data_IF_440638013113
#
_entry.id   IF_440638013113
#
_cell.length_a   1.000
_cell.length_b   1.000
_cell.length_c   1.000
_cell.angle_alpha   90.00
_cell.angle_beta   90.00
_cell.angle_gamma   90.00
#
_symmetry.space_group_name_H-M   'P 1'
#
loop_
_entity.id
_entity.type
_entity.pdbx_description
1 polymer ?
#
# COMPACT_ATOMS: atom_id res chain seq x y z
N UNK A 1 -33.56 19.81 20.78
CA UNK A 1 -34.60 18.76 19.56
C UNK A 1 -34.48 17.79 20.05
N UNK A 2 -35.89 17.49 19.70
CA UNK A 2 -36.01 15.50 19.05
C UNK A 2 -35.42 15.24 18.60
N UNK A 3 -34.73 14.01 18.40
CA UNK A 3 -33.43 13.32 17.32
C UNK A 3 -34.55 12.45 16.71
N UNK A 4 -34.61 12.69 15.31
CA UNK A 4 -35.47 12.03 14.59
C UNK A 4 -34.22 10.73 13.99
N UNK A 5 -34.74 9.61 13.24
CA UNK A 5 -33.78 8.42 12.72
C UNK A 5 -32.82 8.98 12.04
N UNK A 6 -33.02 9.86 11.03
CA UNK A 6 -31.73 9.86 10.18
C UNK A 6 -30.79 10.69 10.87
N UNK A 7 -30.95 11.48 11.70
CA UNK A 7 -30.08 12.55 12.49
C UNK A 7 -29.30 11.54 13.25
N UNK A 8 -29.80 10.74 14.21
CA UNK A 8 -29.35 9.54 14.86
C UNK A 8 -28.17 8.36 14.22
N UNK A 9 -28.69 8.26 12.75
CA UNK A 9 -27.95 7.40 12.16
C UNK A 9 -26.71 8.03 11.47
N UNK A 10 -27.03 9.95 11.27
CA UNK A 10 -25.77 10.74 10.69
C UNK A 10 -25.00 10.61 12.03
N UNK A 11 -25.07 10.60 12.93
CA UNK A 11 -24.42 11.22 14.39
C UNK A 11 -23.22 9.45 14.61
N UNK A 12 -24.28 8.51 14.53
CA UNK A 12 -23.66 7.32 14.65
C UNK A 12 -22.57 6.78 13.81
N UNK A 13 -23.22 7.35 12.38
CA UNK A 13 -21.92 6.87 11.02
C UNK A 13 -20.54 7.68 11.56
N UNK A 14 -21.02 9.12 12.40
CA UNK A 14 -19.39 9.65 12.99
C UNK A 14 -18.45 8.45 13.85
N UNK A 15 -19.11 7.72 14.49
CA UNK A 15 -17.82 7.11 14.97
C UNK A 15 -17.67 5.73 14.99
N UNK A 16 -16.18 5.89 14.51
CA UNK A 16 -15.55 4.17 13.64
C UNK A 16 -15.50 3.47 14.47
N UNK A 17 -15.74 2.32 13.78
CA UNK A 17 -15.89 0.79 14.67
C UNK A 17 -15.12 0.24 14.03
N UNK A 18 -14.71 -1.07 13.77
CA UNK A 18 -14.08 -2.14 13.50
C UNK A 18 -15.38 -3.11 12.79
N UNK A 19 -15.05 -3.38 11.56
CA UNK A 19 -16.32 -4.38 11.41
C UNK A 19 -15.52 -6.40 11.64
N UNK A 20 -16.98 -6.66 12.02
CA UNK A 20 -16.64 -8.40 12.22
C UNK A 20 -17.82 -8.79 11.15
N UNK A 21 -17.55 -9.95 11.32
CA UNK A 21 -18.41 -11.27 11.25
C UNK A 21 -18.77 -11.87 12.42
N UNK A 22 -20.46 -11.82 12.48
CA UNK A 22 -21.29 -12.90 13.59
C UNK A 22 -20.97 -14.05 12.99
N UNK A 23 -21.14 -14.98 13.61
CA UNK A 23 -21.54 -16.65 12.73
C UNK A 23 -22.44 -17.23 13.53
N UNK A 24 -23.01 -18.48 13.36
CA UNK A 24 -23.73 -19.61 14.56
C UNK A 24 -23.73 -20.55 13.63
N UNK A 25 -24.16 -21.46 14.36
CA UNK A 25 -24.80 -22.98 13.87
C UNK A 25 -26.35 -22.82 13.24
N UNK A 26 -26.62 -23.34 12.37
CA UNK A 26 -27.78 -23.12 11.48
C UNK A 26 -28.70 -24.72 11.36
N UNK A 27 -28.74 -25.35 12.18
CA UNK A 27 -29.22 -26.84 11.80
C UNK A 27 -28.17 -27.56 11.71
N UNK A 28 -28.08 -28.01 10.16
CA UNK A 28 -26.88 -28.88 9.50
C UNK A 28 -25.82 -27.91 9.04
N UNK A 29 -26.01 -26.66 8.61
CA UNK A 29 -24.95 -25.85 8.17
C UNK A 29 -24.54 -25.09 8.82
N UNK A 30 -24.16 -23.42 8.30
CA UNK A 30 -23.89 -22.31 8.94
C UNK A 30 -24.59 -20.80 8.99
N UNK A 31 -24.86 -20.16 9.37
CA UNK A 31 -25.40 -18.85 9.22
C UNK A 31 -24.44 -17.29 9.72
N UNK A 32 -24.18 -16.36 8.91
CA UNK A 32 -23.45 -15.24 9.29
C UNK A 32 -23.82 -14.24 9.02
N UNK A 33 -23.79 -12.68 9.97
CA UNK A 33 -23.82 -11.62 9.22
C UNK A 33 -22.60 -10.67 9.55
N UNK A 34 -22.76 -9.55 8.65
CA UNK A 34 -21.61 -8.58 9.29
C UNK A 34 -22.31 -7.57 10.18
N UNK A 35 -21.53 -7.20 11.35
CA UNK A 35 -21.90 -6.48 12.16
C UNK A 35 -20.82 -5.24 12.50
N UNK A 36 -21.40 -4.14 12.93
CA UNK A 36 -20.34 -3.05 13.61
C UNK A 36 -20.61 -2.89 15.11
N UNK A 37 -21.53 -3.76 16.14
CA UNK A 37 -21.97 -3.48 17.29
C UNK A 37 -21.04 -4.12 17.57
N UNK A 38 -20.24 -4.84 17.59
CA UNK A 38 -19.13 -5.45 18.60
C UNK A 38 -18.76 -4.55 19.91
N UNK A 39 -18.29 -5.19 20.90
CA UNK A 39 -17.40 -4.29 21.63
C UNK A 39 -17.25 -5.86 22.98
N UNK A 40 -16.00 -5.33 23.94
CA UNK A 40 -15.32 -5.58 24.76
C UNK A 40 -16.41 -5.34 26.34
N UNK A 41 -16.60 -6.57 26.97
CA UNK A 41 -17.58 -6.41 28.46
C UNK A 41 -16.61 -6.32 29.49
N UNK A 42 -16.18 -7.67 29.64
CA UNK A 42 -15.59 -8.26 30.98
C UNK A 42 -14.09 -8.77 30.63
N UNK A 43 -13.10 -8.73 31.54
CA UNK A 43 -11.70 -9.49 31.24
C UNK A 43 -12.04 -10.76 32.22
N UNK A 44 -12.34 -10.57 33.38
CA UNK A 44 -12.72 -11.83 34.43
C UNK A 44 -14.58 -11.67 34.81
N UNK A 45 -15.28 -13.20 33.96
CA UNK A 45 -14.56 -13.83 33.11
C UNK A 45 -14.56 -13.13 32.06
N UNK A 46 -14.07 -13.51 30.79
CA UNK A 46 -13.64 -12.97 29.64
C UNK A 46 -15.11 -12.73 28.74
N UNK A 47 -15.51 -11.39 28.21
CA UNK A 47 -16.83 -11.53 27.80
C UNK A 47 -16.77 -10.37 26.70
N UNK A 48 -18.04 -11.01 25.90
CA UNK A 48 -17.85 -9.72 24.77
C UNK A 48 -19.42 -9.38 24.03
N UNK A 49 -19.81 -8.18 23.79
CA UNK A 49 -21.19 -8.37 23.17
C UNK A 49 -21.23 -8.12 21.42
N UNK A 50 -22.16 -8.23 21.06
CA UNK A 50 -23.12 -7.72 19.89
C UNK A 50 -24.83 -7.55 19.83
N UNK A 51 -24.75 -6.66 18.89
CA UNK A 51 -26.75 -5.84 18.68
C UNK A 51 -26.99 -6.73 17.91
N UNK A 52 -28.11 -7.83 17.52
CA UNK A 52 -28.79 -8.25 16.68
C UNK A 52 -30.43 -7.46 16.53
N UNK A 53 -30.47 -7.21 15.05
CA UNK A 53 -32.34 -6.97 14.95
C UNK A 53 -32.52 -7.83 15.12
N UNK A 54 -33.93 -7.81 15.78
CA UNK A 54 -34.93 -9.03 16.12
C UNK A 54 -35.86 -9.64 14.83
N UNK A 55 -35.45 -8.99 13.84
CA UNK A 55 -36.12 -9.27 12.69
C UNK A 55 -35.46 -9.80 11.80
N UNK A 56 -34.05 -9.95 11.78
CA UNK A 56 -32.94 -11.06 11.67
C UNK A 56 -32.81 -12.26 11.48
N UNK A 57 -32.47 -13.16 10.52
CA UNK A 57 -32.11 -14.63 10.80
C UNK A 57 -31.17 -14.69 11.77
N UNK A 58 -30.04 -13.95 11.92
CA UNK A 58 -29.15 -14.16 12.49
C UNK A 58 -29.45 -14.01 14.20
N UNK A 59 -30.42 -13.19 14.48
CA UNK A 59 -30.60 -13.15 16.04
C UNK A 59 -31.42 -14.30 16.31
N UNK A 60 -32.31 -14.93 15.67
CA UNK A 60 -33.13 -16.02 16.11
C UNK A 60 -32.33 -17.45 16.36
N UNK A 61 -31.85 -17.55 14.37
CA UNK A 61 -30.26 -18.82 14.68
C UNK A 61 -29.57 -18.44 15.91
N UNK A 62 -29.29 -17.44 16.41
CA UNK A 62 -28.31 -16.67 17.82
C UNK A 62 -29.00 -17.16 19.10
N UNK A 63 -30.05 -17.16 19.32
CA UNK A 63 -31.45 -17.35 19.97
C UNK A 63 -31.33 -18.88 20.09
N UNK A 64 -31.56 -19.57 18.88
CA UNK A 64 -32.13 -21.56 19.08
C UNK A 64 -30.64 -21.87 19.49
N UNK A 65 -29.84 -21.32 18.88
CA UNK A 65 -28.08 -22.10 18.95
C UNK A 65 -27.86 -21.67 20.30
N UNK A 66 -27.82 -20.98 21.02
CA UNK A 66 -26.88 -20.30 22.33
C UNK A 66 -25.92 -20.11 22.33
N UNK A 67 -25.14 -19.97 21.04
CA UNK A 67 -23.44 -19.62 21.00
C UNK A 67 -23.26 -19.10 19.38
N UNK A 68 -22.61 -17.96 19.50
CA UNK A 68 -21.93 -17.15 18.13
C UNK A 68 -20.40 -16.95 18.02
N UNK A 69 -20.25 -17.24 16.82
CA UNK A 69 -18.34 -16.82 16.86
C UNK A 69 -18.21 -15.61 16.19
N UNK A 70 -17.44 -14.51 16.58
CA UNK A 70 -17.27 -13.10 16.32
C UNK A 70 -15.81 -13.50 15.27
N UNK A 71 -15.68 -13.04 13.97
CA UNK A 71 -14.38 -12.78 13.35
C UNK A 71 -13.52 -11.21 12.79
N UNK A 72 -12.89 -10.91 13.57
CA UNK A 72 -12.41 -9.45 12.94
C UNK A 72 -11.77 -9.50 11.79
N UNK A 73 -12.22 -8.35 10.93
CA UNK A 73 -11.94 -8.23 9.63
C UNK A 73 -10.65 -7.69 9.52
N UNK A 74 -9.34 -7.70 8.51
CA UNK A 74 -8.29 -7.19 7.95
C UNK A 74 -8.51 -6.07 7.17
N UNK A 75 -7.86 -5.28 6.81
CA UNK A 75 -8.23 -4.10 5.36
C UNK A 75 -8.45 -4.66 4.41
N UNK A 76 -7.73 -6.07 4.33
CA UNK A 76 -7.66 -7.10 2.50
C UNK A 76 -9.32 -7.96 2.94
N UNK A 77 -9.25 -7.82 3.74
CA UNK A 77 -11.45 -8.50 3.69
C UNK A 77 -12.39 -7.93 4.02
N UNK A 78 -12.11 -6.44 3.22
CA UNK A 78 -13.36 -5.81 3.01
C UNK A 78 -14.53 -6.38 2.11
N UNK A 79 -14.07 -7.20 1.35
CA UNK A 79 -14.79 -8.16 -0.09
C UNK A 79 -15.61 -9.08 0.38
N UNK A 80 -14.81 -9.61 1.84
CA UNK A 80 -15.73 -10.85 2.78
C UNK A 80 -16.96 -9.98 4.22
N UNK A 81 -16.71 -8.76 3.99
CA UNK A 81 -17.30 -8.00 4.87
C UNK A 81 -18.27 -7.37 4.23
N UNK A 82 -18.39 -7.20 3.12
CA UNK A 82 -19.84 -6.31 1.83
C UNK A 82 -20.29 -8.12 1.66
N UNK A 83 -19.83 -9.12 1.57
CA UNK A 83 -20.75 -10.14 1.11
C UNK A 83 -21.62 -10.36 1.93
N UNK A 84 -21.27 -10.65 3.75
CA UNK A 84 -21.74 -10.78 4.85
C UNK A 84 -23.10 -9.93 5.06
N UNK A 85 -22.66 -8.68 4.64
CA UNK A 85 -23.80 -7.16 4.82
C UNK A 85 -24.31 -7.30 3.98
N UNK A 86 -24.69 -8.55 3.09
CA UNK A 86 -25.75 -8.63 1.83
C UNK A 86 -25.79 -8.07 0.49
N UNK A 87 -24.48 -7.65 0.22
CA UNK A 87 -24.11 -6.57 -0.83
C UNK A 87 -23.07 -8.11 -1.71
N UNK A 88 -24.03 -8.11 -2.87
CA UNK A 88 -23.13 -8.89 -3.74
C UNK A 88 -24.17 -10.25 -4.05
N UNK A 89 -23.85 -10.84 -5.77
CA UNK A 89 -24.44 -12.17 -5.90
C UNK A 89 -24.41 -13.05 -5.28
N UNK A 90 -23.46 -13.68 -4.42
CA UNK A 90 -23.16 -14.92 -4.02
C UNK A 90 -24.35 -15.52 -3.25
N UNK A 91 -24.66 -16.70 -4.08
CA UNK A 91 -25.76 -18.04 -3.63
C UNK A 91 -25.13 -18.57 -2.23
N UNK A 92 -23.50 -18.63 -2.24
CA UNK A 92 -23.25 -19.28 -0.52
C UNK A 92 -22.59 -17.88 -0.29
N UNK A 93 -22.81 -17.25 1.13
CA UNK A 93 -21.36 -16.56 1.70
C UNK A 93 -20.50 -17.16 2.33
N UNK A 94 -20.16 -18.31 2.31
CA UNK A 94 -18.91 -18.89 3.04
C UNK A 94 -18.06 -19.26 2.08
N UNK A 95 -18.02 -19.45 0.66
CA UNK A 95 -17.66 -19.62 -0.37
C UNK A 95 -16.29 -18.93 -0.89
N UNK A 96 -14.71 -19.59 -1.13
CA UNK A 96 -13.68 -19.05 -1.54
C UNK A 96 -13.03 -18.05 -0.06
N UNK A 97 -13.32 -18.48 1.37
CA UNK A 97 -12.78 -17.87 2.52
C UNK A 97 -12.30 -19.49 3.30
N UNK A 98 -11.75 -19.91 4.08
CA UNK A 98 -11.51 -20.81 4.86
C UNK A 98 -12.07 -20.71 6.99
N UNK A 99 -13.07 -21.51 6.32
CA UNK A 99 -13.91 -21.34 7.74
C UNK A 99 -13.93 -22.51 8.40
N UNK A 100 -13.67 -22.50 9.98
CA UNK A 100 -13.04 -23.62 10.78
C UNK A 100 -14.67 -23.85 12.02
N UNK A 101 -14.80 -24.69 12.99
CA UNK A 101 -15.93 -24.45 13.89
C UNK A 101 -14.97 -24.27 14.92
N UNK A 102 -15.36 -23.27 15.63
CA UNK A 102 -14.68 -23.10 16.83
C UNK A 102 -15.66 -24.28 18.40
N UNK A 103 -15.04 -24.24 19.28
CA UNK A 103 -15.89 -25.46 20.61
C UNK A 103 -17.74 -25.32 20.31
N UNK A 104 -17.71 -24.48 20.24
CA UNK A 104 -18.99 -24.39 20.12
C UNK A 104 -19.95 -24.54 18.67
N UNK A 105 -19.42 -24.87 17.56
CA UNK A 105 -19.50 -25.28 16.22
C UNK A 105 -20.05 -23.87 15.34
N UNK A 106 -19.64 -23.13 16.31
CA UNK A 106 -19.71 -22.03 15.26
C UNK A 106 -18.72 -21.55 14.78
N UNK A 107 -18.43 -21.25 13.46
CA UNK A 107 -17.62 -20.93 12.20
C UNK A 107 -16.76 -19.49 12.39
N UNK A 108 -15.08 -19.97 12.84
CA UNK A 108 -14.92 -19.04 12.38
C UNK A 108 -13.84 -18.76 11.36
N UNK A 109 -13.40 -17.38 10.93
CA UNK A 109 -12.51 -17.00 9.85
C UNK A 109 -11.06 -17.57 10.11
N UNK A 110 -10.97 -18.23 9.68
CA UNK A 110 -9.44 -19.12 9.54
C UNK A 110 -8.34 -17.65 10.09
N UNK A 111 -8.31 -17.12 8.66
CA UNK A 111 -7.34 -16.14 8.42
C UNK A 111 -7.78 -14.66 8.43
N UNK A 112 -8.80 -14.49 9.94
CA UNK A 112 -9.30 -13.35 10.20
C UNK A 112 -8.03 -12.76 10.86
N UNK A 113 -8.53 -11.24 11.09
CA UNK A 113 -7.02 -10.84 12.42
C UNK A 113 -6.97 -11.35 13.53
N UNK A 114 -8.14 -11.18 14.36
CA UNK A 114 -8.83 -12.10 15.05
C UNK A 114 -9.82 -12.83 15.70
N UNK A 115 -10.24 -13.98 16.15
CA UNK A 115 -11.15 -14.25 16.48
C UNK A 115 -11.96 -15.18 17.69
N UNK A 116 -12.65 -14.52 18.28
CA UNK A 116 -13.70 -15.20 19.39
C UNK A 116 -14.84 -16.33 19.14
N UNK A 117 -14.90 -17.51 20.02
CA UNK A 117 -16.19 -18.17 20.29
C UNK A 117 -16.59 -17.64 21.01
N UNK A 118 -17.26 -18.18 21.22
CA UNK A 118 -18.81 -17.46 22.40
C UNK A 118 -19.91 -18.01 22.63
N UNK A 119 -20.43 -18.58 24.04
CA UNK A 119 -21.79 -19.10 24.72
C UNK A 119 -22.24 -17.95 24.96
N UNK A 120 -23.89 -17.62 24.35
CA UNK A 120 -24.68 -16.47 25.22
C UNK A 120 -24.76 -16.79 26.45
N UNK A 121 -24.15 -15.86 27.43
CA UNK A 121 -24.77 -15.65 28.93
C UNK A 121 -26.11 -14.78 29.04
N UNK A 122 -26.16 -14.20 28.10
CA UNK A 122 -27.10 -13.26 28.55
C UNK A 122 -27.76 -12.21 27.32
N UNK A 123 -29.22 -12.06 27.27
CA UNK A 123 -29.76 -11.26 26.11
C UNK A 123 -30.75 -10.52 26.89
N UNK A 124 -30.21 -9.18 26.90
CA UNK A 124 -30.77 -8.09 26.94
C UNK A 124 -32.06 -7.22 26.20
N UNK A 125 -33.03 -6.75 25.98
CA UNK A 125 -33.64 -5.91 25.45
C UNK A 125 -32.69 -4.43 24.75
N UNK A 126 -32.87 -4.27 23.47
CA UNK A 126 -32.11 -3.12 22.78
C UNK A 126 -33.10 -2.13 22.00
N UNK A 127 -34.44 -1.82 22.37
CA UNK A 127 -35.30 -1.52 21.51
C UNK A 127 -35.81 -2.55 20.19
N UNK A 128 -35.34 -1.97 18.97
CA UNK A 128 -35.06 -2.86 17.91
C UNK A 128 -34.33 -3.93 17.98
N UNK A 129 -33.79 -3.92 18.62
CA UNK A 129 -32.21 -4.86 18.88
C UNK A 129 -32.48 -5.56 20.00
N UNK A 130 -31.18 -7.02 20.00
CA UNK A 130 -30.82 -7.79 21.27
C UNK A 130 -29.94 -7.45 21.29
N UNK A 131 -29.03 -7.12 22.34
CA UNK A 131 -27.88 -6.90 23.02
C UNK A 131 -27.51 -8.07 24.04
N UNK A 132 -27.10 -9.32 22.84
CA UNK A 132 -26.82 -10.54 23.69
C UNK A 132 -24.78 -10.39 24.06
N UNK A 133 -24.77 -10.95 25.63
CA UNK A 133 -23.51 -10.77 26.26
C UNK A 133 -23.24 -12.20 26.10
N UNK A 134 -21.82 -12.73 25.70
CA UNK A 134 -21.27 -13.78 25.70
C UNK A 134 -20.03 -14.05 26.05
N UNK A 135 -20.02 -15.52 27.03
CA UNK A 135 -18.59 -15.88 27.59
C UNK A 135 -17.53 -16.14 26.69
N UNK A 136 -16.29 -15.94 26.50
CA UNK A 136 -15.89 -16.06 25.21
C UNK A 136 -15.14 -17.59 25.49
N UNK A 137 -15.26 -18.95 24.90
CA UNK A 137 -14.59 -20.02 25.47
C UNK A 137 -13.69 -20.12 25.05
N UNK A 138 -13.02 -19.43 23.21
CA UNK A 138 -11.69 -19.72 22.57
C UNK A 138 -11.33 -18.50 22.07
N UNK A 139 -10.22 -17.89 21.83
CA UNK A 139 -9.56 -16.66 21.18
C UNK A 139 -8.63 -17.80 20.34
N UNK A 140 -8.32 -16.62 18.95
CA UNK A 140 -7.09 -16.37 18.41
C UNK A 140 -6.53 -15.33 17.65
N UNK A 141 -5.29 -14.59 17.68
CA UNK A 141 -5.05 -13.91 16.18
C UNK A 141 -3.92 -14.11 15.17
N UNK A 142 -4.61 -14.73 14.32
CA UNK A 142 -3.45 -15.96 13.37
C UNK A 142 -3.03 -14.73 12.89
N UNK A 143 -3.26 -13.77 12.46
CA UNK A 143 -2.19 -12.46 11.52
C UNK A 143 -2.12 -11.34 12.30
N UNK A 144 -0.94 -10.39 12.16
CA UNK A 144 -1.24 -9.30 12.69
C UNK A 144 -1.26 -8.15 11.16
N UNK A 145 -2.78 -7.70 10.48
CA UNK A 145 -2.74 -6.88 9.53
C UNK A 145 -3.94 -5.61 10.54
N UNK A 146 -3.70 -4.48 9.97
CA UNK A 146 -4.73 -3.07 10.46
C UNK A 146 -6.04 -3.37 9.74
N UNK A 147 -7.11 -3.54 10.59
CA UNK A 147 -8.28 -3.60 10.75
C UNK A 147 -9.01 -3.19 9.46
N UNK A 148 -10.04 -3.03 8.90
CA UNK A 148 -10.97 -2.60 7.98
C UNK A 148 -12.12 -1.80 8.89
N UNK A 149 -12.23 -0.49 8.71
CA UNK A 149 -12.47 0.36 9.40
C UNK A 149 -14.11 0.47 9.11
N UNK A 150 -15.36 1.18 9.88
CA UNK A 150 -16.37 1.22 9.08
C UNK A 150 -16.65 2.87 9.80
N UNK A 151 -17.03 4.05 8.89
CA UNK A 151 -17.07 5.15 9.26
C UNK A 151 -17.44 5.83 8.50
N UNK A 152 -18.87 6.45 8.60
CA UNK A 152 -19.55 7.61 7.12
C UNK A 152 -20.21 6.86 6.76
N UNK A 153 -20.36 5.85 6.75
CA UNK A 153 -21.42 4.91 5.77
C UNK A 153 -19.98 3.94 4.61
N UNK A 154 -19.22 4.78 4.69
CA UNK A 154 -17.83 4.21 3.93
C UNK A 154 -16.51 2.71 4.55
N UNK A 155 -15.95 2.06 4.14
CA UNK A 155 -15.26 1.11 4.51
C UNK A 155 -14.12 2.14 4.39
N UNK A 156 -12.97 1.86 5.34
CA UNK A 156 -11.63 2.84 5.87
C UNK A 156 -10.94 2.22 6.36
N UNK A 157 -9.71 2.71 6.67
CA UNK A 157 -8.22 1.75 6.95
C UNK A 157 -8.00 2.57 8.75
N UNK A 158 -7.55 1.98 9.62
CA UNK A 158 -6.80 2.55 10.95
C UNK A 158 -5.30 3.27 10.35
N UNK A 159 -4.61 4.41 10.85
CA UNK A 159 -3.74 4.52 10.23
C UNK A 159 -2.83 3.80 10.12
N UNK A 160 -2.16 4.15 9.28
CA UNK A 160 -1.44 3.11 8.25
C UNK A 160 0.17 2.99 8.79
N UNK A 161 0.36 1.56 8.94
CA UNK A 161 1.71 1.49 9.40
C UNK A 161 2.79 1.87 8.53
N UNK A 162 3.95 2.02 9.35
CA UNK A 162 5.37 2.61 8.20
C UNK A 162 5.41 0.83 7.72
N UNK A 163 6.35 0.88 6.03
CA UNK A 163 6.74 0.14 5.82
C UNK A 163 7.45 -1.07 6.40
N UNK A 164 8.01 -1.93 6.63
CA UNK A 164 9.47 -2.50 7.58
C UNK A 164 10.35 -2.27 6.71
N UNK A 165 10.00 -1.86 5.64
CA UNK A 165 11.67 -1.79 4.81
C UNK A 165 10.92 -0.91 3.07
N UNK A 166 12.42 0.08 3.08
CA UNK A 166 12.17 1.20 1.62
C UNK A 166 13.37 0.35 0.59
N UNK A 167 13.17 1.09 -0.35
CA UNK A 167 14.26 0.05 -1.20
C UNK A 167 14.11 2.33 -2.11
N UNK A 168 15.68 2.63 -2.59
CA UNK A 168 15.93 3.65 -3.44
C UNK A 168 16.00 3.55 -4.87
N UNK A 169 15.72 4.60 -5.67
CA UNK A 169 16.41 4.20 -7.00
C UNK A 169 17.19 5.58 -7.74
N UNK A 170 18.64 5.39 -7.51
CA UNK A 170 18.83 7.40 -8.09
C UNK A 170 18.46 7.08 -10.09
N UNK A 171 17.54 8.25 -10.46
CA UNK A 171 16.99 8.43 -11.79
C UNK A 171 17.38 9.34 -12.33
N UNK A 172 18.21 10.01 -11.74
CA UNK A 172 18.86 11.60 -12.41
C UNK A 172 20.23 12.08 -12.30
N UNK A 173 21.01 11.42 -10.73
CA UNK A 173 22.34 11.65 -11.07
C UNK A 173 22.96 11.70 -12.39
N UNK A 174 23.24 10.57 -13.23
CA UNK A 174 23.84 10.14 -14.42
C UNK A 174 23.17 11.55 -15.69
N UNK A 175 22.42 11.56 -15.26
CA UNK A 175 21.72 12.40 -16.73
C UNK A 175 22.08 13.92 -16.09
N UNK A 176 22.16 14.59 -14.49
CA UNK A 176 22.76 16.13 -14.02
C UNK A 176 23.86 15.98 -14.59
N UNK A 177 24.60 15.17 -14.38
CA UNK A 177 26.28 14.83 -14.16
C UNK A 177 26.31 15.00 -15.92
N UNK A 178 25.72 14.58 -16.58
CA UNK A 178 26.37 14.57 -17.63
C UNK A 178 25.94 16.52 -18.83
N UNK A 179 25.07 16.94 -18.07
CA UNK A 179 24.45 18.25 -18.53
C UNK A 179 25.33 19.31 -17.64
N UNK A 180 26.00 18.34 -16.84
CA UNK A 180 27.03 18.72 -16.50
C UNK A 180 29.02 18.96 -17.37
N UNK A 181 28.62 18.36 -18.38
CA UNK A 181 29.97 17.94 -19.05
C UNK A 181 30.74 16.94 -18.31
N UNK A 182 30.16 16.30 -17.56
CA UNK A 182 31.29 15.11 -16.60
C UNK A 182 31.79 14.43 -17.72
N UNK A 183 33.16 13.96 -17.10
CA UNK A 183 33.36 12.63 -17.89
C UNK A 183 32.61 11.52 -18.05
N UNK A 184 33.28 10.64 -18.86
CA UNK A 184 32.55 9.43 -18.99
C UNK A 184 33.41 8.52 -17.95
N UNK A 185 34.55 8.62 -17.05
CA UNK A 185 34.97 7.58 -15.93
C UNK A 185 34.23 8.44 -14.77
N UNK A 186 33.93 9.73 -14.98
CA UNK A 186 33.08 10.18 -13.79
C UNK A 186 31.61 9.35 -14.14
N UNK A 187 31.03 9.61 -14.63
CA UNK A 187 29.40 9.08 -14.67
C UNK A 187 29.34 7.51 -14.69
N UNK A 188 30.67 6.38 -15.11
CA UNK A 188 31.25 5.67 -14.84
C UNK A 188 31.41 4.94 -13.69
N UNK A 189 32.16 5.78 -12.47
CA UNK A 189 32.38 6.33 -10.87
C UNK A 189 31.27 6.29 -10.45
N UNK A 190 30.64 7.03 -10.73
CA UNK A 190 29.05 7.35 -9.83
C UNK A 190 27.80 6.16 -10.16
N UNK A 191 28.01 5.78 -11.34
CA UNK A 191 27.18 4.59 -11.52
C UNK A 191 28.24 3.11 -10.17
N UNK A 192 28.83 3.05 -10.77
CA UNK A 192 29.67 1.80 -9.85
C UNK A 192 29.19 2.11 -8.53
N UNK A 193 29.57 2.89 -8.07
CA UNK A 193 29.14 3.61 -6.67
C UNK A 193 27.93 3.52 -6.25
N UNK A 194 26.56 4.22 -6.52
CA UNK A 194 25.57 3.93 -6.55
C UNK A 194 25.39 2.70 -6.48
N UNK A 195 25.16 1.48 -7.40
CA UNK A 195 24.92 0.30 -6.95
C UNK A 195 25.28 -0.47 -6.20
N UNK A 196 26.80 -0.10 -5.58
CA UNK A 196 27.57 -0.91 -4.76
C UNK A 196 26.98 -0.45 -3.45
N UNK A 197 26.65 0.48 -3.20
CA UNK A 197 25.99 1.14 -1.90
C UNK A 197 24.48 0.20 -1.91
N UNK A 198 24.03 -0.39 -2.83
CA UNK A 198 22.63 -1.29 -3.59
C UNK A 198 21.58 -0.29 -3.96
N UNK A 199 21.89 0.54 -4.59
CA UNK A 199 20.73 1.72 -5.17
C UNK A 199 20.59 1.21 -6.65
N UNK A 200 19.21 0.94 -6.61
CA UNK A 200 19.02 0.72 -8.48
C UNK A 200 19.44 2.32 -9.59
N UNK A 201 20.02 1.89 -10.28
CA UNK A 201 20.74 3.07 -11.11
C UNK A 201 20.13 3.33 -12.58
N UNK A 202 19.43 4.16 -12.85
CA UNK A 202 18.77 4.49 -14.32
C UNK A 202 20.56 4.98 -15.10
N UNK A 203 21.10 3.78 -15.88
CA UNK A 203 22.19 4.10 -16.99
C UNK A 203 21.95 4.92 -17.84
N UNK A 204 20.92 5.12 -18.29
CA UNK A 204 20.73 5.83 -19.93
C UNK A 204 18.95 6.14 -20.35
N UNK A 205 18.60 6.90 -20.79
CA UNK A 205 17.69 7.77 -20.79
C UNK A 205 16.97 8.13 -22.29
N UNK A 206 17.17 6.82 -22.79
CA UNK A 206 16.57 6.63 -23.94
C UNK A 206 17.38 7.29 -25.68
N UNK A 207 18.40 8.21 -25.32
CA UNK A 207 19.22 8.79 -26.29
C UNK A 207 20.58 8.45 -26.02
N UNK A 208 21.40 7.06 -26.76
CA UNK A 208 22.81 7.13 -26.39
C UNK A 208 23.10 5.42 -27.05
N UNK A 209 24.16 5.01 -26.93
CA UNK A 209 24.37 3.79 -26.46
C UNK A 209 24.61 3.61 -25.57
N UNK A 210 24.33 2.14 -24.97
CA UNK A 210 24.50 1.83 -23.25
C UNK A 210 25.91 1.40 -23.31
N UNK A 211 26.16 1.60 -21.60
CA UNK A 211 27.46 1.25 -21.47
C UNK A 211 27.73 -0.05 -21.82
N UNK A 212 29.06 -0.63 -21.83
CA UNK A 212 29.73 -1.73 -22.22
C UNK A 212 29.15 -2.60 -20.72
N UNK A 213 28.79 -4.15 -21.18
CA UNK A 213 27.88 -4.80 -20.49
C UNK A 213 29.75 -5.02 -18.90
N UNK A 214 29.69 -4.60 -18.04
CA UNK A 214 31.18 -4.81 -16.85
C UNK A 214 29.70 -5.26 -15.44
N UNK A 215 30.12 -6.59 -15.66
CA UNK A 215 29.65 -7.21 -14.03
C UNK A 215 28.80 -6.21 -14.21
N UNK A 216 27.41 -6.60 -14.52
CA UNK A 216 25.75 -5.44 -13.95
C UNK A 216 25.65 -6.58 -12.82
N UNK A 217 24.82 -6.22 -12.30
CA UNK A 217 23.61 -6.86 -11.33
C UNK A 217 22.65 -6.35 -12.00
N UNK A 218 21.93 -7.40 -12.73
CA UNK A 218 20.66 -6.54 -13.44
C UNK A 218 19.34 -5.87 -12.80
N UNK A 219 19.49 -6.14 -11.27
CA UNK A 219 18.32 -5.83 -10.76
C UNK A 219 18.90 -4.61 -10.14
N UNK A 220 20.06 -3.57 -10.17
CA UNK A 220 20.89 -2.28 -9.75
C UNK A 220 20.68 -1.75 -10.88
N UNK A 221 20.45 -1.91 -12.46
CA UNK A 221 20.70 -1.32 -13.63
C UNK A 221 19.20 -1.34 -14.15
N UNK A 222 18.79 -0.08 -14.44
CA UNK A 222 17.67 0.42 -15.21
C UNK A 222 18.04 1.28 -16.27
N UNK A 223 16.96 1.24 -17.26
CA UNK A 223 16.89 2.32 -18.29
C UNK A 223 15.81 2.76 -18.76
N UNK A 224 15.96 3.87 -19.14
CA UNK A 224 14.13 4.74 -19.63
C UNK A 224 14.73 4.38 -21.32
N UNK A 225 13.20 3.84 -21.73
CA UNK A 225 13.14 3.54 -23.37
C UNK A 225 11.69 4.06 -23.52
N UNK A 226 11.99 4.14 -24.90
CA UNK A 226 10.88 5.50 -25.22
C UNK A 226 10.39 4.46 -26.55
N UNK A 227 10.98 3.21 -27.20
CA UNK A 227 10.42 2.74 -27.97
C UNK A 227 10.01 0.78 -27.79
N UNK A 228 10.15 -0.22 -28.14
CA UNK A 228 9.49 -1.29 -27.91
C UNK A 228 10.93 -2.03 -28.28
N UNK A 229 11.54 -0.98 -29.40
CA UNK A 229 12.86 -2.02 -30.23
C UNK A 229 14.09 -1.66 -29.52
N UNK A 230 13.84 -1.11 -28.63
CA UNK A 230 15.31 -0.67 -27.51
C UNK A 230 15.04 -1.79 -26.43
N UNK A 231 14.24 -2.39 -26.37
CA UNK A 231 14.64 -3.69 -24.98
C UNK A 231 15.14 -4.68 -25.08
N UNK A 232 15.51 -5.05 -26.65
CA UNK A 232 16.37 -6.39 -26.35
C UNK A 232 18.19 -5.36 -26.50
N UNK A 233 18.45 -4.53 -26.87
CA UNK A 233 19.86 -3.73 -26.80
C UNK A 233 19.32 -3.39 -24.99
N UNK A 234 18.31 -3.46 -24.93
CA UNK A 234 18.66 -2.88 -22.89
C UNK A 234 18.86 -4.08 -22.28
N UNK A 235 18.60 -5.23 -22.67
CA UNK A 235 18.69 -6.79 -22.20
C UNK A 235 19.82 -7.14 -22.26
N UNK A 236 20.61 -6.91 -23.64
CA UNK A 236 21.96 -7.14 -24.13
C UNK A 236 23.02 -6.55 -23.39
N UNK A 237 22.35 -5.22 -22.82
CA UNK A 237 23.68 -4.19 -22.05
C UNK A 237 24.10 -4.89 -20.62
N UNK A 238 22.67 -6.04 -20.72
CA UNK A 238 22.75 -6.37 -18.45
C UNK A 238 22.05 -5.63 -17.82
N UNK A 239 21.07 -4.94 -18.79
CA UNK A 239 19.88 -4.10 -17.71
C UNK A 239 18.98 -5.36 -17.09
N UNK A 240 18.38 -4.92 -16.30
CA UNK A 240 17.03 -5.93 -15.61
C UNK A 240 15.94 -5.21 -15.89
N UNK A 241 16.09 -3.84 -15.83
CA UNK A 241 14.52 -2.87 -15.98
C UNK A 241 14.39 -2.44 -16.97
N UNK A 242 13.54 -1.83 -17.14
CA UNK A 242 12.68 -1.03 -18.31
C UNK A 242 12.11 -0.19 -17.90
N UNK A 243 12.20 0.74 -17.76
CA UNK A 243 11.86 2.13 -17.22
C UNK A 243 10.52 2.73 -18.67
N UNK A 244 9.44 2.92 -19.05
CA UNK A 244 8.98 4.09 -19.20
C UNK A 244 7.97 5.38 -19.20
N UNK A 245 7.61 6.09 -20.26
CA UNK A 245 6.61 7.01 -19.53
C UNK A 245 5.95 6.89 -20.10
N UNK A 246 4.45 7.04 -19.24
CA UNK A 246 2.86 6.61 -19.64
C UNK A 246 2.39 7.92 -20.39
N UNK A 247 1.51 7.93 -21.58
CA UNK A 247 0.86 8.79 -21.61
C UNK A 247 -0.70 8.54 -20.95
N UNK A 248 -1.86 9.88 -21.62
CA UNK A 248 -2.85 10.00 -20.59
C UNK A 248 -3.83 8.61 -20.21
N UNK A 249 -3.56 7.78 -21.24
CA UNK A 249 -4.48 6.48 -21.56
C UNK A 249 -4.05 5.18 -21.25
N UNK A 250 -2.86 5.63 -20.68
CA UNK A 250 -1.47 3.87 -21.06
C UNK A 250 -1.93 2.61 -22.01
N UNK A 251 -2.67 2.89 -23.00
CA UNK A 251 -2.63 2.23 -23.75
C UNK A 251 -1.71 1.86 -25.07
N UNK A 252 -0.95 2.86 -24.88
CA UNK A 252 0.63 2.78 -25.38
C UNK A 252 1.62 2.28 -24.71
N UNK A 253 0.92 1.68 -23.64
CA UNK A 253 2.58 0.88 -22.69
C UNK A 253 2.17 -0.78 -23.03
N UNK A 254 1.49 -1.29 -23.30
CA UNK A 254 1.47 -2.60 -24.10
C UNK A 254 1.97 -3.04 -25.19
N UNK A 255 2.87 -2.83 -26.16
CA UNK A 255 3.59 -2.80 -26.68
C UNK A 255 5.28 -3.27 -25.51
N UNK A 256 5.69 -2.11 -25.38
CA UNK A 256 6.61 -2.28 -24.42
C UNK A 256 6.51 -2.55 -23.54
N UNK A 257 5.45 -3.38 -22.71
CA UNK A 257 4.90 -4.26 -21.51
C UNK A 257 5.78 -5.88 -22.69
N UNK A 258 5.23 -5.81 -23.52
CA UNK A 258 4.93 -7.32 -24.45
C UNK A 258 6.50 -7.50 -24.43
N UNK A 259 7.12 -6.58 -25.39
CA UNK A 259 8.83 -6.86 -25.52
C UNK A 259 9.00 -7.02 -24.18
N UNK A 260 9.28 -6.23 -23.12
CA UNK A 260 10.34 -6.41 -21.68
C UNK A 260 9.82 -7.67 -21.10
N UNK A 261 8.77 -8.37 -21.20
CA UNK A 261 8.11 -9.48 -20.88
C UNK A 261 9.11 -10.33 -21.60
N UNK A 262 8.92 -10.91 -23.14
CA UNK A 262 9.92 -11.56 -23.46
C UNK A 262 11.35 -11.38 -23.75
N UNK A 263 11.68 -10.38 -22.90
CA UNK A 263 13.13 -10.45 -22.73
C UNK A 263 13.83 -10.64 -21.55
N UNK A 264 12.65 -10.79 -20.16
CA UNK A 264 12.90 -11.27 -19.06
C UNK A 264 13.22 -10.04 -18.28
N UNK A 265 12.87 -8.38 -18.30
CA UNK A 265 13.09 -7.50 -18.10
C UNK A 265 11.98 -7.12 -16.86
N UNK A 266 12.49 -6.45 -15.82
CA UNK A 266 11.09 -6.01 -14.71
C UNK A 266 10.59 -4.20 -15.46
N UNK A 267 9.59 -4.37 -15.24
CA UNK A 267 9.17 -3.20 -15.99
C UNK A 267 8.26 -1.90 -14.74
N UNK A 268 8.99 -0.46 -15.26
CA UNK A 268 8.23 0.54 -14.28
C UNK A 268 8.01 1.28 -15.65
N UNK A 269 6.19 1.51 -15.20
CA UNK A 269 5.57 2.96 -15.70
C UNK A 269 5.71 3.91 -15.03
N UNK A 270 6.24 5.22 -16.24
CA UNK A 270 5.78 6.60 -15.18
C UNK A 270 4.59 7.41 -15.42
N UNK A 271 3.86 7.49 -14.72
CA UNK A 271 2.74 8.31 -14.67
C UNK A 271 3.41 9.84 -14.31
N UNK A 272 3.16 10.98 -15.44
CA UNK A 272 3.66 12.27 -15.29
C UNK A 272 2.90 13.43 -14.48
N UNK A 273 2.85 13.94 -13.68
CA UNK A 273 2.17 15.16 -12.89
C UNK A 273 1.02 14.60 -12.43
N UNK A 274 1.04 13.01 -11.44
CA UNK A 274 0.33 11.99 -10.95
C UNK A 274 -0.30 13.11 -9.82
N UNK A 275 0.18 14.03 -8.73
CA UNK A 275 -0.39 14.47 -7.68
C UNK A 275 -1.17 16.23 -8.27
N UNK A 276 -1.17 16.22 -9.39
CA UNK A 276 -2.18 17.60 -9.54
C UNK A 276 -3.64 17.66 -9.68
N UNK A 277 -4.31 17.77 -8.91
CA UNK A 277 -5.80 18.04 -8.74
C UNK A 277 -6.79 17.48 -9.87
N UNK A 278 -6.14 18.25 -10.85
CA UNK A 278 -7.52 17.45 -12.07
C UNK A 278 -6.96 16.47 -12.70
N UNK A 279 -5.62 15.71 -12.50
CA UNK A 279 -4.95 14.56 -12.73
C UNK A 279 -5.38 13.34 -11.96
N UNK A 280 -6.21 13.50 -10.86
CA UNK A 280 -6.77 12.16 -9.96
C UNK A 280 -6.95 10.74 -10.64
N UNK A 281 -8.07 11.34 -11.23
CA UNK A 281 -8.89 10.36 -12.16
C UNK A 281 -8.10 9.33 -12.83
N UNK A 282 -7.39 9.98 -13.94
CA UNK A 282 -6.65 9.54 -15.15
C UNK A 282 -5.62 8.96 -14.79
N UNK A 283 -4.62 9.19 -13.50
CA UNK A 283 -3.88 8.81 -12.69
C UNK A 283 -4.31 7.35 -12.56
N UNK A 284 -5.49 7.26 -11.26
CA UNK A 284 -6.43 6.28 -11.47
C UNK A 284 -6.22 4.94 -11.89
N UNK A 285 -6.81 5.38 -13.38
CA UNK A 285 -7.26 4.41 -14.53
C UNK A 285 -6.24 4.10 -15.00
N UNK A 286 -4.79 4.93 -15.52
CA UNK A 286 -3.86 4.48 -15.87
C UNK A 286 -3.16 3.57 -14.89
N UNK A 287 -2.75 3.72 -13.70
CA UNK A 287 -2.80 2.76 -12.66
C UNK A 287 -3.17 1.68 -13.00
N UNK A 288 -4.37 1.63 -12.71
CA UNK A 288 -5.28 0.07 -12.87
C UNK A 288 -5.08 -0.59 -14.28
N UNK A 289 -4.72 0.66 -15.39
CA UNK A 289 -4.57 0.02 -17.01
C UNK A 289 -2.96 -0.68 -16.52
N UNK A 290 -2.39 -0.21 -16.47
CA UNK A 290 -0.60 -0.37 -16.48
C UNK A 290 -0.37 -1.89 -15.57
N UNK A 291 -1.50 -2.31 -14.30
CA UNK A 291 -1.59 -3.29 -13.44
C UNK A 291 -1.97 -4.52 -14.38
N UNK A 292 -2.85 -4.43 -14.79
CA UNK A 292 -4.00 -5.15 -16.08
C UNK A 292 -2.85 -5.45 -17.30
N UNK A 293 -2.22 -4.89 -17.41
CA UNK A 293 -1.20 -5.12 -18.89
C UNK A 293 0.03 -5.91 -18.38
N UNK A 294 0.36 -5.74 -16.79
CA UNK A 294 1.21 -6.81 -16.32
C UNK A 294 2.49 -6.22 -15.97
N UNK A 295 2.51 -4.53 -15.77
CA UNK A 295 3.38 -3.79 -15.19
C UNK A 295 4.04 -4.28 -13.96
N UNK A 296 5.65 -4.39 -13.69
CA UNK A 296 5.56 -4.45 -12.66
C UNK A 296 5.76 -3.66 -11.08
N UNK A 297 6.18 -2.35 -12.15
CA UNK A 297 6.23 -1.31 -10.95
C UNK A 297 5.09 -0.04 -11.68
N UNK A 298 4.55 0.96 -10.86
CA UNK A 298 3.96 1.74 -11.63
C UNK A 298 4.59 3.45 -10.67
N UNK A 299 5.38 4.22 -11.38
CA UNK A 299 5.76 5.48 -10.72
C UNK A 299 5.06 6.31 -11.00
N UNK A 300 4.92 7.00 -9.82
CA UNK A 300 4.10 7.99 -9.81
C UNK A 300 4.80 9.48 -9.74
N UNK A 301 4.66 10.58 -10.81
CA UNK A 301 6.14 11.74 -10.25
C UNK A 301 5.20 12.82 -10.13
N UNK A 302 5.54 13.60 -9.51
CA UNK A 302 5.25 14.89 -9.36
C UNK A 302 5.61 15.57 -10.43
N UNK A 303 4.96 17.13 -9.85
CA UNK A 303 4.89 18.11 -11.58
C UNK A 303 5.68 19.46 -11.18
N UNK A 304 5.38 19.69 -12.13
CA UNK A 304 5.94 21.39 -11.91
C UNK A 304 5.68 22.00 -10.76
N UNK A 305 4.58 21.46 -10.17
CA UNK A 305 4.11 22.53 -9.10
C UNK A 305 4.64 21.25 -8.20
N UNK A 306 4.57 21.10 -6.42
CA UNK A 306 5.61 20.09 -5.81
C UNK A 306 3.89 19.76 -5.17
N UNK A 307 3.77 18.22 -4.82
CA UNK A 307 2.59 17.63 -4.40
C UNK A 307 2.74 17.96 -2.40
N UNK A 308 1.50 18.27 -2.28
CA UNK A 308 1.32 18.69 -0.21
C UNK A 308 0.87 17.22 -0.06
N UNK A 309 1.07 17.68 1.68
CA UNK A 309 0.51 16.20 2.23
C UNK A 309 -0.32 15.55 1.75
N UNK A 310 -1.26 16.51 2.07
CA UNK A 310 -2.84 15.92 1.45
C UNK A 310 -2.89 15.06 0.21
N UNK A 311 -2.17 16.02 -0.48
CA UNK A 311 -2.35 15.80 -1.87
C UNK A 311 -2.08 14.41 -2.01
N UNK A 312 -0.52 13.84 -1.56
CA UNK A 312 0.36 12.88 -1.49
C UNK A 312 -1.08 11.58 -1.04
N UNK A 313 -0.80 11.96 0.01
CA UNK A 313 -2.23 10.93 0.84
C UNK A 313 -3.40 10.63 0.09
N UNK A 314 -3.91 11.61 -0.19
CA UNK A 314 -5.37 11.24 -0.64
C UNK A 314 -5.31 10.37 -1.94
N UNK A 315 -4.20 10.74 -3.11
CA UNK A 315 -4.31 9.95 -4.15
C UNK A 315 -3.43 8.48 -3.62
N UNK A 316 -2.58 8.62 -3.05
CA UNK A 316 -1.91 7.32 -2.70
C UNK A 316 -2.82 6.34 -2.21
N UNK A 317 -4.13 6.60 -1.09
CA UNK A 317 -4.64 5.66 -0.82
C UNK A 317 -5.48 5.03 -1.61
N UNK A 318 -5.99 5.45 -2.67
CA UNK A 318 -6.47 4.93 -4.14
C UNK A 318 -5.60 4.58 -4.90
N UNK A 319 -4.39 4.69 -5.27
CA UNK A 319 -3.23 4.49 -6.17
C UNK A 319 -2.92 3.01 -6.39
N UNK A 320 -2.31 3.17 -4.87
CA UNK A 320 -1.89 1.38 -4.31
C UNK A 320 -3.22 0.31 -4.21
N UNK A 321 -4.17 0.87 -3.98
CA UNK A 321 -5.28 -0.45 -4.38
C UNK A 321 -5.44 -0.67 -5.71
N UNK A 322 -5.19 0.27 -6.73
CA UNK A 322 -5.87 0.38 -8.01
C UNK A 322 -4.86 -0.57 -9.01
N UNK A 323 -3.89 -0.01 -8.46
CA UNK A 323 -2.23 -0.48 -9.02
C UNK A 323 -1.85 -2.20 -8.86
N UNK A 324 -2.37 -2.69 -7.60
CA UNK A 324 -2.49 -4.16 -7.35
C UNK A 324 -2.58 -5.53 -8.63
N UNK A 325 -1.75 -5.82 -8.94
CA UNK A 325 -0.51 -6.49 -7.72
C UNK A 325 0.78 -5.38 -8.57
N UNK A 326 0.73 -4.67 -9.19
CA UNK A 326 2.12 -3.58 -9.06
C UNK A 326 2.36 -2.67 -8.26
N UNK A 327 4.01 -2.44 -7.96
CA UNK A 327 4.45 -1.81 -6.59
C UNK A 327 4.40 -0.57 -6.80
N UNK A 328 3.40 -0.03 -6.31
CA UNK A 328 3.66 1.62 -6.26
C UNK A 328 4.92 2.43 -6.13
N UNK A 329 5.55 3.03 -6.82
CA UNK A 329 6.59 3.62 -6.48
C UNK A 329 6.50 5.39 -6.89
N UNK A 330 7.24 6.40 -5.85
CA UNK A 330 7.12 7.69 -6.14
C UNK A 330 8.55 8.39 -6.90
N UNK A 331 8.16 9.28 -7.35
CA UNK A 331 9.15 10.31 -7.44
C UNK A 331 8.75 11.62 -7.24
N UNK A 332 9.44 12.22 -5.97
CA UNK A 332 8.93 13.49 -4.89
C UNK A 332 9.95 14.26 -5.72
N UNK A 333 9.67 15.50 -5.47
CA UNK A 333 10.53 17.06 -5.51
C UNK A 333 10.72 17.65 -4.05
N UNK A 334 11.97 17.21 -3.63
CA UNK A 334 12.22 18.78 -2.27
C UNK A 334 12.46 20.36 -2.75
N UNK A 335 11.11 20.67 -2.11
CA UNK A 335 11.11 22.15 -2.32
C UNK A 335 10.66 22.88 -1.06
N UNK A 336 11.14 23.70 -0.68
CA UNK A 336 10.95 24.26 0.75
C UNK A 336 10.46 23.33 1.99
N UNK A 337 11.10 22.55 1.91
CA UNK A 337 11.10 21.30 3.08
C UNK A 337 9.50 20.20 3.17
N UNK A 338 9.21 20.08 1.55
CA UNK A 338 8.09 19.42 1.89
C UNK A 338 8.12 17.86 1.20
N UNK A 339 9.45 18.13 0.90
CA UNK A 339 9.33 16.68 0.15
C UNK A 339 9.93 15.41 1.27
N UNK A 340 10.32 15.25 2.21
CA UNK A 340 10.25 14.87 3.54
C UNK A 340 9.21 14.30 3.92
N UNK A 341 8.38 15.43 4.26
CA UNK A 341 7.31 14.99 4.51
C UNK A 341 6.28 14.50 3.72
N UNK A 342 6.22 14.55 2.34
CA UNK A 342 5.72 13.73 1.37
C UNK A 342 5.85 12.59 1.27
N UNK A 343 7.38 12.12 1.29
CA UNK A 343 8.12 10.67 1.50
C UNK A 343 7.15 10.28 2.84
N UNK A 344 7.33 10.78 3.98
CA UNK A 344 6.83 10.13 5.32
C UNK A 344 5.27 10.18 5.07
N UNK A 345 4.55 11.32 4.27
CA UNK A 345 2.83 10.25 4.20
C UNK A 345 2.92 9.39 3.08
N UNK A 346 3.70 8.93 1.80
CA UNK A 346 3.45 8.28 0.97
C UNK A 346 4.25 6.75 1.81
N UNK A 347 5.31 6.72 2.74
CA UNK A 347 5.06 5.34 3.05
C UNK A 347 3.79 4.99 4.18
N UNK A 348 3.50 6.25 4.80
CA UNK A 348 2.32 5.85 5.68
C UNK A 348 1.15 5.38 4.47
N UNK A 349 1.03 5.79 3.35
CA UNK A 349 0.23 5.71 2.55
C UNK A 349 0.39 4.26 1.82
N UNK A 350 1.52 3.21 2.22
CA UNK A 350 2.03 2.18 1.60
C UNK A 350 2.88 1.67 0.25
N UNK A 351 3.72 2.73 0.20
CA UNK A 351 4.77 3.13 -0.60
C UNK A 351 5.59 2.68 -0.14
N UNK A 352 6.41 1.21 -0.74
CA UNK A 352 7.70 0.79 -0.58
C UNK A 352 8.82 1.54 -1.23
N UNK A 353 8.70 2.25 -2.48
CA UNK A 353 9.81 2.32 -3.64
C UNK A 353 9.64 4.13 -4.07
N UNK A 354 11.13 4.18 -3.48
CA UNK A 354 11.09 5.99 -3.98
C UNK A 354 12.37 6.06 -4.78
N UNK A 355 11.85 6.64 -6.02
CA UNK A 355 12.48 7.67 -6.92
C UNK A 355 13.46 8.78 -5.95
N UNK A 356 14.66 9.05 -6.04
CA UNK A 356 15.34 9.68 -5.67
C UNK A 356 16.91 10.15 -6.31
N UNK A 357 17.33 10.95 -6.38
CA UNK A 357 18.70 11.59 -6.93
C UNK A 357 19.71 11.73 -5.43
N UNK A 358 21.15 11.22 -6.00
CA UNK A 358 21.43 11.92 -4.84
C UNK A 358 22.22 13.57 -4.68
N UNK A 359 22.02 13.57 -3.72
CA UNK A 359 22.59 15.28 -3.56
C UNK A 359 20.78 16.05 -3.79
N UNK A 360 19.90 15.26 -4.28
CA UNK A 360 18.99 16.58 -5.01
C UNK A 360 19.09 17.42 -6.62
N UNK A 361 20.06 16.92 -7.08
CA UNK A 361 20.90 17.55 -7.59
C UNK A 361 19.99 18.42 -8.99
N UNK A 362 18.94 17.57 -9.28
CA UNK A 362 17.60 17.39 -10.00
C UNK A 362 16.46 17.85 -9.48
N UNK A 363 16.86 18.16 -8.19
CA UNK A 363 15.43 18.39 -7.84
C UNK A 363 14.48 17.79 -6.64
N UNK A 364 14.91 16.27 -7.30
CA UNK A 364 14.41 15.30 -6.64
C UNK A 364 14.65 15.21 -5.25
N UNK A 365 14.11 14.70 -4.72
CA UNK A 365 14.27 14.40 -3.11
C UNK A 365 15.59 13.44 -3.01
N UNK A 366 16.92 13.67 -2.07
CA UNK A 366 17.88 13.51 -1.93
C UNK A 366 17.88 12.29 -1.45
N UNK A 367 18.31 11.33 -2.09
CA UNK A 367 18.32 9.53 -1.46
C UNK A 367 19.11 9.42 0.14
N UNK A 368 20.01 10.19 0.22
CA UNK A 368 20.77 9.99 1.84
C UNK A 368 19.31 10.70 2.74
N UNK A 369 18.82 11.77 2.46
CA UNK A 369 17.46 12.41 3.27
C UNK A 369 16.38 11.24 3.43
N UNK A 370 15.83 11.02 2.43
CA UNK A 370 15.06 9.77 2.30
C UNK A 370 15.21 8.55 3.50
N UNK A 371 16.77 7.94 2.95
CA UNK A 371 17.44 7.05 4.26
C UNK A 371 17.47 7.69 5.56
N UNK A 372 17.64 8.87 6.10
CA UNK A 372 17.94 9.39 7.02
C UNK A 372 16.58 9.20 7.87
N UNK A 373 15.64 9.83 7.20
CA UNK A 373 14.72 9.90 7.72
C UNK A 373 14.08 8.44 7.91
N UNK A 374 14.01 7.27 6.88
CA UNK A 374 13.63 5.74 7.34
C UNK A 374 14.46 5.45 8.54
N UNK A 375 15.57 5.83 8.78
CA UNK A 375 16.40 5.28 10.07
C UNK A 375 16.02 5.72 11.02
N UNK A 376 15.80 7.18 10.64
CA UNK A 376 14.65 7.83 12.28
C UNK A 376 13.15 7.64 12.66
N UNK A 377 13.04 6.32 11.58
CA UNK A 377 11.49 6.22 11.95
C UNK A 377 11.29 4.19 12.12
N UNK A 378 12.96 3.76 12.16
CA UNK A 378 12.76 2.66 12.32
C UNK A 378 12.66 1.59 11.13
N UNK A 379 12.54 2.00 9.87
CA UNK A 379 12.13 1.62 8.39
C UNK A 379 13.08 1.21 7.94
N UNK A 380 13.60 0.00 7.62
CA UNK A 380 15.19 -0.55 7.10
C UNK A 380 15.25 0.30 5.24
N UNK A 381 16.32 -0.36 5.28
CA UNK A 381 17.08 -0.13 4.05
C UNK A 381 17.84 -0.78 3.28
N UNK A 382 18.13 -1.50 2.41
CA UNK A 382 19.33 -2.71 1.92
C UNK A 382 21.10 -1.35 2.19
N UNK A 383 20.36 -0.53 1.48
CA UNK A 383 21.30 0.74 0.81
C UNK A 383 22.54 1.05 1.94
N UNK A 384 23.44 1.13 1.55
CA UNK A 384 24.68 1.83 2.33
C UNK A 384 24.89 3.08 1.84
N UNK A 385 23.87 4.13 3.48
CA UNK A 385 24.32 5.27 3.27
C UNK A 385 25.30 6.03 2.93
N UNK A 386 26.24 5.29 4.36
CA UNK A 386 27.83 6.09 4.13
C UNK A 386 28.47 6.32 2.59
N UNK A 387 28.58 5.18 2.02
CA UNK A 387 28.59 4.78 0.92
C UNK A 387 27.85 6.29 -0.41
N UNK A 388 26.95 6.52 0.28
CA UNK A 388 25.98 7.47 -0.60
C UNK A 388 26.55 8.85 -0.25
N UNK A 389 26.87 8.97 1.18
CA UNK A 389 27.15 10.56 1.43
C UNK A 389 28.77 11.02 1.16
N UNK A 390 29.76 9.47 1.09
CA UNK A 390 30.62 9.84 0.71
C UNK A 390 30.94 9.95 -0.64
N UNK A 391 30.39 9.57 -1.69
CA UNK A 391 30.04 9.80 -3.20
C UNK A 391 29.19 11.02 -3.48
N UNK A 392 28.36 11.68 -2.58
CA UNK A 392 28.27 13.27 -2.76
C UNK A 392 28.56 13.95 -2.24
N UNK A 393 29.85 13.48 -1.11
CA UNK A 393 31.03 14.39 -0.82
C UNK A 393 31.60 14.47 -2.07
N UNK A 394 31.87 13.58 -2.94
CA UNK A 394 33.11 13.11 -3.66
C UNK A 394 32.54 14.14 -4.92
N UNK A 395 31.65 14.31 -5.26
CA UNK A 395 31.28 15.10 -6.66
C UNK A 395 30.47 16.37 -5.83
N UNK A 396 30.82 16.78 -5.02
CA UNK A 396 30.50 18.16 -4.12
C UNK A 396 28.92 18.34 -4.45
N UNK A 397 28.33 17.64 -4.28
CA UNK A 397 26.68 17.38 -4.41
C UNK A 397 25.86 17.64 -3.18
N UNK A 398 26.69 17.94 -1.62
CA UNK A 398 26.53 17.78 -0.24
C UNK A 398 25.95 19.05 -0.45
N UNK A 399 24.42 18.94 0.34
CA UNK A 399 24.13 20.41 0.46
C UNK A 399 24.70 21.07 1.42
N UNK A 400 24.48 22.32 1.19
CA UNK A 400 25.34 23.09 2.24
C UNK A 400 24.45 23.34 3.58
N UNK A 401 24.03 22.21 3.90
CA UNK A 401 23.12 22.35 5.55
C UNK A 401 24.05 20.95 6.11
N UNK A 402 24.59 20.03 5.28
CA UNK A 402 25.36 18.79 6.18
C UNK A 402 26.53 19.49 7.13
N UNK A 403 27.11 20.59 6.87
CA UNK A 403 28.22 21.21 8.11
C UNK A 403 27.63 21.62 9.17
N UNK A 404 27.16 20.77 9.74
CA UNK A 404 26.07 21.41 11.29
C UNK A 404 25.86 20.15 12.24
N UNK A 405 26.02 18.24 11.76
CA UNK A 405 26.22 17.56 12.96
C UNK A 405 26.68 16.64 12.74
N UNK A 406 28.40 17.05 13.15
CA UNK A 406 29.27 16.26 13.69
C UNK A 406 29.21 17.11 15.38
N UNK A 407 28.70 16.51 16.14
CA UNK A 407 29.28 16.20 17.83
C UNK A 407 28.63 15.19 18.37
#
# INVERSE_FOLDING_TARGET
>A
MATDGETFRAVLAQWPSGVVIVTTGAGDGWHGMTASSFSSVSLDPPMVLICLARDTRTHRLVSEHGAFAVSILGRDQAAIGRRFAGRGEAADRFAGARWEPGPTGSPVLADSIGWLDCRVEHAYPGGDHTIFVGEVLAAATPRRVAPVLFHSRTWSRLADPLPDRITVADIGLLAALRARDASGATLAGAARMLRAAGTRVRLFDGYGEPPPPEDLDPATASALITDPAQVTTVAEAGVGVAEFAVGDSADGAAPILEAARRAGLTTVGYLPDAFAPEHTGRTLTAAARLAELGCDEIGLRDGPQPATPVRVRDLLQDACAAAEPAAVRVALRERRGIGLVNALVAMKSGVRHFDTTLGGVDGALPAEDVLMLAGQLDVASAVDRDTLIAGAARLDLLPVHTCGFAS
#
